data_IF_773015463999
#
_entry.id   IF_773015463999
#
_cell.length_a   1.000
_cell.length_b   1.000
_cell.length_c   1.000
_cell.angle_alpha   90.00
_cell.angle_beta   90.00
_cell.angle_gamma   90.00
#
_symmetry.space_group_name_H-M   'P 1'
#
loop_
_entity.id
_entity.type
_entity.pdbx_description
1 polymer ?
#
# COMPACT_ATOMS: atom_id res chain seq x y z
N UNK A 1 26.79 -12.43 -10.82
CA UNK A 1 25.47 -11.76 -10.49
C UNK A 1 25.21 -10.86 -11.15
N UNK A 2 23.97 -10.97 -12.01
CA UNK A 2 23.58 -10.16 -13.50
C UNK A 2 23.15 -8.96 -12.91
N UNK A 3 23.82 -8.07 -13.84
CA UNK A 3 22.99 -6.73 -13.34
C UNK A 3 21.54 -6.67 -14.49
N UNK A 4 20.37 -6.37 -13.91
CA UNK A 4 19.35 -6.21 -13.79
C UNK A 4 19.18 -5.78 -15.60
N UNK A 5 18.70 -7.18 -16.14
CA UNK A 5 18.72 -6.65 -17.74
C UNK A 5 17.13 -6.58 -17.71
N UNK A 6 17.31 -5.46 -18.86
CA UNK A 6 16.17 -4.57 -19.52
C UNK A 6 15.06 -5.32 -19.30
N UNK A 7 14.05 -6.25 -17.86
CA UNK A 7 13.61 -6.84 -17.69
C UNK A 7 12.16 -7.05 -18.22
N UNK A 8 11.64 -8.00 -18.51
CA UNK A 8 9.65 -7.78 -18.53
C UNK A 8 9.28 -6.76 -17.88
N UNK A 9 8.85 -5.76 -17.92
CA UNK A 9 7.79 -4.67 -17.02
C UNK A 9 6.86 -5.62 -16.24
N UNK A 10 6.87 -5.97 -15.37
CA UNK A 10 5.30 -6.09 -14.60
C UNK A 10 4.58 -5.07 -14.52
N UNK A 11 3.52 -5.68 -15.23
CA UNK A 11 2.12 -4.99 -14.87
C UNK A 11 1.53 -4.56 -13.53
N UNK A 12 1.75 -3.72 -13.46
CA UNK A 12 1.65 -2.92 -11.63
C UNK A 12 0.31 -2.60 -12.03
N UNK A 13 -0.97 -2.93 -10.82
CA UNK A 13 -1.64 -2.03 -10.63
C UNK A 13 -1.92 -1.09 -9.45
N UNK A 14 -2.50 -0.03 -9.63
CA UNK A 14 -2.52 0.63 -8.19
C UNK A 14 -3.45 1.68 -8.10
N UNK A 15 -4.43 1.72 -7.08
CA UNK A 15 -5.72 2.28 -7.20
C UNK A 15 -5.27 2.59 -5.71
N UNK A 16 -5.87 4.34 -5.54
CA UNK A 16 -6.03 5.28 -4.27
C UNK A 16 -7.31 5.27 -4.03
N UNK A 17 -7.27 5.50 -2.58
CA UNK A 17 -8.86 5.94 -2.15
C UNK A 17 -8.50 7.33 -1.24
N UNK A 18 -9.22 8.36 -1.69
CA UNK A 18 -9.09 10.03 -0.66
C UNK A 18 -10.13 9.88 -0.18
N UNK A 19 -10.05 9.95 1.75
CA UNK A 19 -11.02 11.11 2.07
C UNK A 19 -11.11 12.50 1.93
N UNK A 20 -12.25 12.74 1.03
CA UNK A 20 -12.60 13.90 1.21
C UNK A 20 -13.87 14.88 2.30
N UNK A 21 -13.77 15.20 3.03
CA UNK A 21 -14.70 15.72 3.77
C UNK A 21 -15.80 16.99 3.49
N UNK A 22 -16.88 16.07 3.68
CA UNK A 22 -17.37 17.46 3.30
C UNK A 22 -18.22 18.22 4.35
N UNK A 23 -17.57 18.28 5.71
CA UNK A 23 -17.65 19.30 6.53
C UNK A 23 -16.76 18.85 7.52
N UNK A 24 -15.26 19.59 7.17
CA UNK A 24 -14.38 19.32 8.23
C UNK A 24 -14.43 19.21 9.97
N UNK A 25 -15.89 20.11 10.31
CA UNK A 25 -15.82 20.68 11.41
C UNK A 25 -17.24 19.45 11.95
N UNK A 26 -17.92 18.63 11.66
CA UNK A 26 -18.68 17.37 11.85
C UNK A 26 -17.43 16.21 12.42
N UNK A 27 -17.84 16.26 13.38
CA UNK A 27 -17.02 14.62 14.14
C UNK A 27 -17.15 13.92 13.33
N UNK A 28 -16.42 12.68 13.27
CA UNK A 28 -16.52 11.41 11.94
C UNK A 28 -16.83 10.39 12.82
N UNK A 29 -18.17 9.67 12.32
CA UNK A 29 -18.40 8.18 12.84
C UNK A 29 -17.53 7.18 12.17
N UNK A 30 -17.02 6.28 13.16
CA UNK A 30 -17.09 4.84 11.84
C UNK A 30 -17.66 4.33 11.23
N UNK A 31 -17.88 4.19 9.72
CA UNK A 31 -18.54 3.79 8.70
C UNK A 31 -18.25 2.75 8.55
N UNK A 32 -18.84 1.56 8.55
CA UNK A 32 -18.81 -0.11 8.64
C UNK A 32 -18.84 -0.01 6.75
N UNK A 33 -20.01 0.88 6.00
CA UNK A 33 -20.26 1.01 4.83
C UNK A 33 -18.70 0.60 3.71
N UNK A 34 -17.77 1.94 4.53
CA UNK A 34 -16.48 1.80 4.14
C UNK A 34 -15.93 0.38 3.74
N UNK A 35 -15.24 0.15 5.21
CA UNK A 35 -14.82 -1.04 5.60
C UNK A 35 -15.51 -2.29 4.78
N UNK A 36 -16.66 -2.63 4.57
CA UNK A 36 -17.01 -3.39 3.54
C UNK A 36 -16.38 -3.21 2.15
N UNK A 37 -16.67 -1.97 1.73
CA UNK A 37 -16.44 -1.48 0.27
C UNK A 37 -15.14 -2.25 0.04
N UNK A 38 -14.06 -1.50 0.58
CA UNK A 38 -12.88 -1.88 0.50
C UNK A 38 -12.44 -3.37 0.80
N UNK A 39 -13.11 -4.03 1.68
CA UNK A 39 -12.91 -5.66 2.08
C UNK A 39 -13.46 -6.51 1.03
N UNK A 40 -14.15 -5.83 0.05
CA UNK A 40 -14.99 -6.44 -1.50
C UNK A 40 -14.33 -6.41 -2.34
N UNK A 41 -13.68 -5.07 -2.61
CA UNK A 41 -12.69 -4.53 -3.72
C UNK A 41 -11.39 -5.57 -3.87
N UNK A 42 -10.73 -5.93 -2.22
CA UNK A 42 -9.55 -6.63 -2.52
C UNK A 42 -9.83 -8.31 -2.44
N UNK A 43 -11.10 -8.74 -2.59
CA UNK A 43 -11.50 -10.06 -2.57
C UNK A 43 -11.61 -10.15 -4.06
N UNK A 44 -12.66 -9.08 -4.72
CA UNK A 44 -12.99 -9.34 -5.77
C UNK A 44 -11.53 -8.72 -6.74
N UNK A 45 -10.82 -7.86 -6.55
CA UNK A 45 -9.31 -8.12 -7.03
C UNK A 45 -8.84 -9.36 -6.75
N UNK A 46 -8.46 -10.23 -6.13
CA UNK A 46 -7.73 -11.17 -5.90
C UNK A 46 -8.36 -12.66 -6.28
N UNK A 47 -9.57 -12.72 -6.60
CA UNK A 47 -10.35 -13.33 -7.13
C UNK A 47 -10.54 -13.57 -8.79
N UNK A 48 -9.99 -12.33 -9.16
CA UNK A 48 -10.03 -12.10 -10.82
C UNK A 48 -8.51 -12.12 -11.30
N UNK A 49 -7.56 -11.83 -10.24
CA UNK A 49 -5.98 -11.68 -10.04
C UNK A 49 -5.12 -12.21 -9.10
N UNK A 50 -5.61 -13.36 -8.91
CA UNK A 50 -4.50 -14.19 -7.81
C UNK A 50 -2.75 -13.67 -8.02
N UNK A 51 -2.28 -13.69 -9.27
CA UNK A 51 -1.32 -13.60 -9.48
C UNK A 51 -1.07 -12.23 -9.40
N UNK A 52 -1.64 -11.32 -9.38
CA UNK A 52 -1.26 -9.88 -8.99
C UNK A 52 -1.04 -9.27 -7.49
N UNK A 53 0.14 -8.79 -7.58
CA UNK A 53 0.12 -8.05 -6.16
C UNK A 53 -0.97 -6.36 -5.68
N UNK A 54 -0.60 -5.83 -4.23
CA UNK A 54 -1.37 -4.76 -4.60
C UNK A 54 -0.65 -3.82 -3.87
N UNK A 55 -0.75 -2.66 -4.22
CA UNK A 55 0.02 -1.77 -2.95
C UNK A 55 -1.28 -1.06 -2.54
N UNK A 56 -1.24 -0.51 -1.59
CA UNK A 56 -1.84 0.42 -0.56
C UNK A 56 -0.53 1.51 -0.07
N UNK A 57 -1.36 2.66 -0.53
CA UNK A 57 -0.38 4.45 -0.19
C UNK A 57 -1.22 4.70 0.30
N UNK A 58 -0.71 5.52 1.74
CA UNK A 58 -1.52 6.32 2.47
C UNK A 58 -0.43 7.67 2.96
N UNK A 59 -0.63 8.68 2.25
CA UNK A 59 -0.10 10.00 2.41
C UNK A 59 -0.58 10.07 3.95
N UNK A 60 0.64 11.23 4.75
CA UNK A 60 0.14 11.63 5.86
C UNK A 60 0.61 13.57 5.51
N UNK A 61 0.07 13.91 4.89
CA UNK A 61 -0.43 15.15 4.56
C UNK A 61 -1.45 16.16 5.37
N UNK A 62 -2.48 15.33 6.07
CA UNK A 62 -3.39 15.33 7.38
C UNK A 62 -2.72 15.16 8.49
N UNK A 63 -1.79 14.78 8.76
CA UNK A 63 -1.42 13.84 9.89
C UNK A 63 -2.22 12.71 10.86
N UNK A 64 -3.25 12.31 10.00
CA UNK A 64 -3.82 10.88 10.07
C UNK A 64 -3.58 9.50 9.65
N UNK A 65 -2.03 9.75 9.17
CA UNK A 65 -1.43 8.25 8.13
C UNK A 65 -1.73 6.46 9.39
N UNK A 66 -1.11 7.47 10.45
CA UNK A 66 -1.02 6.48 11.66
C UNK A 66 -2.40 6.03 12.10
N UNK A 67 -3.33 6.73 11.99
CA UNK A 67 -4.67 5.82 12.34
C UNK A 67 -5.36 5.19 11.29
N UNK A 68 -4.97 5.76 10.19
CA UNK A 68 -5.43 4.79 8.83
C UNK A 68 -4.46 3.89 8.98
N UNK A 69 -3.29 3.64 8.74
CA UNK A 69 -2.82 2.09 8.90
C UNK A 69 -2.83 1.71 10.21
N UNK A 70 -3.59 1.61 11.34
CA UNK A 70 -3.89 1.25 12.25
C UNK A 70 -5.34 0.31 11.94
N UNK A 71 -6.51 1.33 11.37
CA UNK A 71 -7.63 0.89 11.11
C UNK A 71 -7.40 0.02 10.16
N UNK A 72 -6.65 0.06 8.80
CA UNK A 72 -6.74 -0.56 7.74
C UNK A 72 -5.98 -2.03 7.62
N UNK A 73 -4.88 -2.17 9.13
CA UNK A 73 -4.31 -3.41 9.48
C UNK A 73 -5.61 -4.08 9.96
N UNK A 74 -6.02 -3.49 10.84
CA UNK A 74 -7.67 -4.42 11.23
C UNK A 74 -8.47 -4.85 10.13
N UNK A 75 -8.53 -4.06 9.28
CA UNK A 75 -9.12 -4.61 8.38
C UNK A 75 -9.06 -5.86 7.66
N UNK A 76 -7.32 -5.28 7.06
CA UNK A 76 -6.78 -6.91 6.40
C UNK A 76 -6.72 -7.72 7.00
N UNK A 77 -6.73 -8.21 9.08
CA UNK A 77 -6.56 -9.35 9.48
C UNK A 77 -8.31 -9.99 9.87
N UNK A 78 -8.59 -9.28 9.20
CA UNK A 78 -10.69 -9.72 8.56
C UNK A 78 -10.66 -10.51 7.52
N UNK A 79 -9.49 -10.13 6.50
CA UNK A 79 -9.35 -11.00 5.32
C UNK A 79 -9.57 -12.43 5.53
N UNK A 80 -9.16 -13.25 4.53
CA UNK A 80 -9.08 -14.93 4.74
C UNK A 80 -7.33 -14.86 4.77
N UNK A 81 -7.43 -15.84 5.63
CA UNK A 81 -5.80 -16.41 5.84
C UNK A 81 -4.68 -16.65 4.53
N UNK A 82 -5.27 -16.42 3.65
CA UNK A 82 -4.76 -16.81 2.27
C UNK A 82 -3.69 -15.37 1.94
N UNK A 83 -4.28 -14.27 2.32
CA UNK A 83 -3.17 -13.04 1.94
C UNK A 83 -2.01 -12.80 2.98
N UNK A 84 -0.96 -12.17 2.48
CA UNK A 84 -0.09 -11.55 3.57
C UNK A 84 0.36 -10.16 3.06
N UNK A 85 0.69 -9.49 3.77
CA UNK A 85 0.83 -7.93 4.04
C UNK A 85 2.01 -7.73 4.44
N UNK A 86 3.31 -7.11 3.92
CA UNK A 86 4.48 -6.39 3.50
C UNK A 86 4.30 -4.55 3.73
N UNK A 87 4.75 -4.57 5.36
CA UNK A 87 4.56 -3.11 5.33
C UNK A 87 6.18 -2.25 4.91
N UNK A 88 5.97 -1.19 4.95
CA UNK A 88 7.11 -0.46 4.96
C UNK A 88 6.68 1.47 5.36
N UNK A 89 7.64 1.89 6.51
CA UNK A 89 6.90 3.08 6.95
C UNK A 89 8.56 4.06 6.75
N UNK A 90 8.01 5.19 5.14
CA UNK A 90 8.94 5.95 5.54
C UNK A 90 9.21 7.21 6.32
N UNK A 91 9.20 7.18 6.99
CA UNK A 91 9.14 8.71 8.03
C UNK A 91 10.42 9.58 7.18
N UNK A 92 9.76 10.88 6.35
CA UNK A 92 10.61 11.57 5.55
C UNK A 92 10.08 13.02 6.01
N UNK A 93 10.84 13.96 6.30
CA UNK A 93 10.46 15.25 6.30
C UNK A 93 9.23 15.35 7.31
N UNK A 94 8.36 14.80 8.17
CA UNK A 94 7.48 14.83 8.93
C UNK A 94 6.15 14.80 7.76
N UNK A 95 6.45 14.83 6.31
CA UNK A 95 5.24 14.44 5.71
C UNK A 95 4.79 12.78 5.23
N UNK A 96 5.89 11.54 5.17
CA UNK A 96 6.28 10.65 5.10
C UNK A 96 4.98 9.75 4.48
N UNK A 97 5.25 8.85 3.98
CA UNK A 97 3.88 7.86 3.98
C UNK A 97 3.89 6.20 4.50
N UNK A 98 2.80 6.28 4.30
CA UNK A 98 2.97 4.69 5.29
C UNK A 98 2.46 3.58 3.57
N UNK A 99 3.29 3.18 3.25
CA UNK A 99 2.72 1.88 2.26
C UNK A 99 2.64 0.49 2.66
N UNK A 100 1.76 -0.05 1.86
CA UNK A 100 1.81 -2.08 2.46
C UNK A 100 1.47 -2.68 1.02
N UNK A 101 2.51 -3.78 0.41
CA UNK A 101 2.25 -4.61 -0.09
C UNK A 101 1.44 -5.62 -0.07
N UNK A 102 0.07 -5.97 -0.25
CA UNK A 102 -0.78 -6.75 -0.26
C UNK A 102 -0.56 -8.11 -1.08
N UNK A 103 -0.68 -9.25 -1.29
CA UNK A 103 -0.26 -10.84 -2.23
C UNK A 103 -0.93 -11.93 -1.42
N UNK A 104 -1.63 -12.96 -2.49
CA UNK A 104 -1.77 -13.72 -2.22
C UNK A 104 -0.72 -14.67 -1.34
N UNK A 105 -0.29 -15.64 -0.16
CA UNK A 105 0.45 -16.04 -0.09
C UNK A 105 0.97 -17.16 -0.88
N UNK A 106 0.13 -18.22 -1.75
CA UNK A 106 0.11 -19.07 -2.98
C UNK A 106 1.07 -18.08 -3.98
N UNK A 107 0.65 -16.94 -4.62
CA UNK A 107 1.61 -16.20 -5.61
C UNK A 107 2.65 -17.12 -6.05
N UNK A 108 3.24 -17.42 -7.22
CA UNK A 108 4.23 -17.76 -7.72
C UNK A 108 5.16 -16.56 -7.70
N UNK A 109 4.94 -15.36 -8.12
CA UNK A 109 5.86 -14.64 -8.10
C UNK A 109 6.43 -13.58 -7.11
N UNK A 110 5.76 -13.85 -5.61
CA UNK A 110 5.70 -13.66 -4.45
C UNK A 110 6.82 -13.14 -4.03
N UNK A 111 7.88 -13.58 -4.15
CA UNK A 111 9.13 -12.58 -3.71
C UNK A 111 10.10 -11.55 -4.60
N UNK A 112 9.53 -11.64 -5.88
CA UNK A 112 9.59 -10.66 -6.95
C UNK A 112 8.75 -9.63 -6.48
N UNK A 113 7.54 -9.93 -6.39
CA UNK A 113 7.15 -8.33 -5.88
C UNK A 113 7.45 -8.13 -4.55
N UNK A 114 7.64 -8.42 -3.28
CA UNK A 114 8.29 -7.97 -2.03
C UNK A 114 10.07 -7.46 -2.11
N UNK A 115 10.58 -8.01 -3.25
CA UNK A 115 11.53 -7.37 -3.50
C UNK A 115 11.48 -6.07 -4.04
N UNK A 116 10.44 -5.97 -5.69
CA UNK A 116 10.71 -4.75 -6.01
C UNK A 116 9.65 -3.59 -5.53
N UNK A 117 9.03 -3.82 -4.54
CA UNK A 117 8.29 -2.90 -3.37
C UNK A 117 9.36 -2.67 -2.54
N UNK A 118 10.46 -3.07 -2.02
CA UNK A 118 11.25 -2.61 -1.07
C UNK A 118 12.45 -1.80 -2.13
N UNK A 119 12.68 -2.37 -3.14
CA UNK A 119 13.73 -2.02 -3.82
C UNK A 119 13.25 -0.63 -4.03
N UNK A 120 11.97 -0.43 -4.41
CA UNK A 120 11.43 0.75 -4.86
C UNK A 120 11.15 2.14 -3.89
N UNK A 121 10.95 1.44 -2.71
CA UNK A 121 10.92 2.57 -1.55
C UNK A 121 12.28 3.21 -0.88
N UNK A 122 13.46 2.13 -1.47
CA UNK A 122 14.64 2.43 -0.74
C UNK A 122 15.34 3.58 -2.06
N UNK A 123 15.01 3.04 -3.12
CA UNK A 123 15.14 4.39 -4.42
C UNK A 123 13.96 5.56 -4.29
N UNK A 124 12.90 5.91 -3.99
CA UNK A 124 12.14 7.34 -3.18
C UNK A 124 13.16 7.88 -2.40
N UNK A 125 13.31 7.08 -1.36
CA UNK A 125 13.90 7.79 -0.59
C UNK A 125 15.20 8.28 -0.53
N UNK A 126 16.15 7.64 -1.33
CA UNK A 126 17.57 7.98 -1.62
C UNK A 126 17.48 9.48 -2.71
N UNK A 127 16.38 9.05 -3.76
CA UNK A 127 15.92 10.58 -4.67
C UNK A 127 15.61 11.54 -3.97
N UNK A 128 14.71 11.42 -2.68
CA UNK A 128 14.45 12.58 -1.98
C UNK A 128 15.61 13.18 -1.30
N UNK A 129 16.64 12.27 -0.67
CA UNK A 129 17.80 13.09 0.24
C UNK A 129 18.65 13.36 -0.42
N UNK A 130 18.69 13.11 -2.20
CA UNK A 130 19.47 13.78 -2.95
C UNK A 130 18.68 15.62 -3.53
N UNK A 131 17.79 15.33 -3.45
CA UNK A 131 16.66 16.68 -3.84
C UNK A 131 17.45 17.62 -2.73
N UNK A 132 17.62 17.05 -1.15
CA UNK A 132 18.02 18.26 -0.13
C UNK A 132 19.41 18.97 -0.75
N UNK A 133 20.21 18.13 -1.15
CA UNK A 133 21.71 18.19 -1.31
C UNK A 133 21.84 19.44 -2.43
N UNK A 134 20.71 19.66 -3.40
CA UNK A 134 20.85 20.72 -4.55
C UNK A 134 20.43 21.99 -4.13
#
# INVERSE_FOLDING_TARGET
MDPLTEGEFVDARSFGFECVRKNPNKRQRYDVGTKSTILNILTNFFDKRSEDAFIYICLNTDGFARNRRIIFGRWFNELKSEYERHQSHIDYAEQGWYSALLIRKDNPSKQRYIDAFHYTQKRMLEDIENEEDD
#
